data_IF_298140157251
#
_entry.id   IF_298140157251
#
_cell.length_a   1.000
_cell.length_b   1.000
_cell.length_c   1.000
_cell.angle_alpha   90.00
_cell.angle_beta   90.00
_cell.angle_gamma   90.00
#
_symmetry.space_group_name_H-M   'P 1'
#
loop_
_entity.id
_entity.type
_entity.pdbx_description
1 polymer ?
#
# COMPACT_ATOMS: atom_id res chain seq x y z
N UNK A 1 -12.73 2.89 0.27
CA UNK A 1 -12.01 4.35 0.24
C UNK A 1 -12.20 4.43 2.25
N UNK A 2 -10.96 4.89 2.10
CA UNK A 2 -10.69 4.68 3.99
C UNK A 2 -9.90 6.43 3.93
N UNK A 3 -9.69 7.01 4.97
CA UNK A 3 -9.71 8.21 5.58
C UNK A 3 -7.66 8.13 6.38
N UNK A 4 -6.94 7.90 5.69
CA UNK A 4 -5.34 8.38 6.53
C UNK A 4 -5.26 9.18 6.77
N UNK A 5 -4.18 9.78 7.97
CA UNK A 5 -4.04 10.69 8.71
C UNK A 5 -2.24 10.57 8.56
N UNK A 6 -1.82 11.64 7.91
CA UNK A 6 -0.53 11.99 8.45
C UNK A 6 0.10 12.24 9.44
N UNK A 7 0.83 10.79 10.21
CA UNK A 7 0.87 11.11 11.99
C UNK A 7 2.67 11.95 11.40
N UNK A 8 3.90 11.58 10.74
CA UNK A 8 4.44 11.94 10.72
C UNK A 8 5.41 11.77 9.64
N UNK A 9 6.53 12.14 9.06
CA UNK A 9 7.48 12.60 7.99
C UNK A 9 8.81 11.56 8.43
N UNK A 10 9.35 10.66 8.58
CA UNK A 10 10.77 9.94 8.96
C UNK A 10 11.73 10.25 7.68
N UNK A 11 12.81 10.65 8.21
CA UNK A 11 14.05 10.05 6.83
C UNK A 11 14.59 8.89 7.85
N UNK A 12 14.87 7.44 6.15
CA UNK A 12 15.32 6.15 6.62
C UNK A 12 16.64 6.74 6.57
N UNK A 13 17.83 6.00 7.30
CA UNK A 13 19.00 6.10 7.51
C UNK A 13 19.75 6.24 5.95
N UNK A 14 19.11 5.55 4.77
CA UNK A 14 19.52 5.42 3.33
C UNK A 14 19.42 6.84 2.47
N UNK A 15 18.82 8.06 3.81
CA UNK A 15 18.18 9.51 3.32
C UNK A 15 16.87 9.76 2.61
N UNK A 16 16.00 8.30 2.49
CA UNK A 16 14.92 8.47 1.90
C UNK A 16 13.65 8.71 2.64
N UNK A 17 12.52 9.55 2.22
CA UNK A 17 11.59 9.98 2.82
C UNK A 17 10.07 9.31 2.63
N UNK A 18 9.69 8.35 4.33
CA UNK A 18 8.88 7.93 4.68
C UNK A 18 7.95 8.94 5.18
N UNK A 19 6.47 8.52 4.54
CA UNK A 19 5.33 9.11 5.55
C UNK A 19 4.39 8.01 6.40
N UNK A 20 4.22 8.36 7.75
CA UNK A 20 3.60 7.40 8.47
C UNK A 20 2.08 7.12 8.65
N UNK A 21 1.36 6.71 7.78
CA UNK A 21 -0.10 7.26 7.94
C UNK A 21 -1.02 6.10 8.98
N UNK A 22 -1.83 7.00 9.58
CA UNK A 22 -2.29 6.40 10.55
C UNK A 22 -3.89 6.29 9.69
N UNK A 23 -4.61 4.90 9.52
CA UNK A 23 -5.62 4.20 9.05
C UNK A 23 -6.38 3.99 10.66
N UNK A 24 -7.82 3.92 10.60
CA UNK A 24 -8.64 3.60 11.85
C UNK A 24 -9.41 2.49 11.30
N UNK A 25 -8.86 1.76 11.40
CA UNK A 25 -10.17 0.30 11.43
C UNK A 25 -11.16 -0.38 12.06
N UNK A 26 -11.06 0.43 13.58
CA UNK A 26 -12.20 0.30 14.43
C UNK A 26 -11.96 1.34 15.27
N UNK A 27 -12.90 1.36 16.56
CA UNK A 27 -12.98 2.27 17.96
C UNK A 27 -11.72 1.92 18.57
N UNK A 28 -10.35 2.81 18.87
CA UNK A 28 -9.61 1.99 19.41
C UNK A 28 -8.25 1.73 18.86
N UNK A 29 -8.56 1.21 17.32
CA UNK A 29 -7.53 0.27 16.69
C UNK A 29 -7.12 0.66 15.73
N UNK A 30 -5.96 1.52 15.01
CA UNK A 30 -4.92 1.98 14.27
C UNK A 30 -4.47 1.06 13.50
N UNK A 31 -4.14 1.25 12.41
CA UNK A 31 -2.81 0.66 11.57
C UNK A 31 -1.88 1.61 10.70
N UNK A 32 -0.54 1.26 11.75
CA UNK A 32 0.10 2.47 10.91
C UNK A 32 0.63 1.70 9.43
N UNK A 33 0.92 2.24 8.19
CA UNK A 33 1.18 2.13 7.00
C UNK A 33 2.56 3.70 6.85
N UNK A 34 3.75 2.40 6.52
CA UNK A 34 4.43 3.23 6.22
C UNK A 34 4.70 3.51 4.62
N UNK A 35 4.80 4.85 3.77
CA UNK A 35 4.56 4.99 2.62
C UNK A 35 5.45 5.84 1.89
N UNK A 36 6.23 5.39 0.79
CA UNK A 36 7.63 6.58 0.60
C UNK A 36 6.58 7.76 -0.08
N UNK A 37 7.16 8.86 0.65
CA UNK A 37 6.35 10.41 0.26
C UNK A 37 6.61 10.59 -1.22
N UNK A 38 7.02 10.22 -1.80
CA UNK A 38 7.23 10.15 -3.22
C UNK A 38 5.89 9.70 -4.26
N UNK A 39 4.99 8.88 -3.06
CA UNK A 39 4.47 8.06 -3.82
C UNK A 39 2.88 8.58 -3.40
N UNK A 40 3.04 9.91 -2.77
CA UNK A 40 2.15 10.76 -2.14
C UNK A 40 1.78 11.94 -2.73
N UNK A 41 0.40 12.88 -2.73
CA UNK A 41 0.27 13.63 -3.66
C UNK A 41 1.05 14.82 -3.49
N UNK A 42 1.59 16.03 -4.37
CA UNK A 42 2.68 16.70 -4.34
C UNK A 42 2.83 17.76 -3.27
N UNK A 43 3.42 18.02 -2.35
CA UNK A 43 3.06 18.83 -0.53
C UNK A 43 2.05 18.48 0.40
N UNK A 44 2.10 16.86 0.18
CA UNK A 44 1.58 16.51 1.04
C UNK A 44 2.57 16.61 2.66
N UNK A 45 2.17 16.64 3.57
CA UNK A 45 2.54 17.41 4.71
C UNK A 45 2.09 16.50 6.23
N UNK A 46 2.76 16.49 7.36
CA UNK A 46 2.41 15.96 8.56
C UNK A 46 1.31 16.73 8.81
N UNK A 47 0.50 16.12 9.64
CA UNK A 47 -1.57 16.41 9.93
C UNK A 47 -2.26 16.25 9.23
N UNK A 48 -1.91 16.38 7.85
CA UNK A 48 -2.65 15.94 6.28
C UNK A 48 -3.37 14.82 6.47
N UNK A 49 -4.76 15.06 6.03
CA UNK A 49 -5.70 14.07 6.03
C UNK A 49 -5.99 13.65 4.45
N UNK A 50 -5.68 12.44 3.94
CA UNK A 50 -5.47 11.82 2.92
C UNK A 50 -6.99 10.77 2.44
N UNK A 51 -7.51 10.94 0.93
CA UNK A 51 -8.34 9.92 0.99
C UNK A 51 -7.68 8.76 0.40
N UNK A 52 -7.47 7.71 0.83
CA UNK A 52 -7.17 6.22 -0.05
C UNK A 52 -8.21 5.15 -0.35
N UNK A 53 -7.76 4.62 -1.51
CA UNK A 53 -8.74 3.70 -2.12
C UNK A 53 -7.79 2.48 -2.64
N UNK A 54 -7.85 0.96 -1.27
CA UNK A 54 -7.10 0.03 -1.70
C UNK A 54 -8.30 -0.79 -3.14
N UNK A 55 -7.88 -0.68 -4.36
CA UNK A 55 -8.34 -1.20 -4.99
C UNK A 55 -7.57 -2.68 -6.03
N UNK A 56 -7.88 -3.64 -6.05
CA UNK A 56 -7.48 -4.69 -6.22
C UNK A 56 -7.00 -4.67 -7.61
N UNK A 57 -6.13 -4.99 -7.86
CA UNK A 57 -5.17 -4.35 -9.24
C UNK A 57 -5.97 -5.99 -10.38
N UNK A 58 -6.30 -5.55 -11.51
CA UNK A 58 -6.96 -6.73 -12.11
C UNK A 58 -5.97 -7.48 -13.09
N UNK A 59 -4.95 -6.73 -13.67
CA UNK A 59 -4.06 -7.04 -14.08
C UNK A 59 -2.96 -7.92 -13.68
N UNK A 60 -2.54 -7.14 -12.34
CA UNK A 60 -1.62 -8.31 -11.45
C UNK A 60 -2.54 -9.42 -11.02
N UNK A 61 -3.53 -9.53 -11.38
CA UNK A 61 -4.94 -10.77 -10.99
C UNK A 61 -4.69 -11.60 -12.09
N UNK A 62 -5.02 -10.96 -13.24
CA UNK A 62 -5.22 -11.49 -14.03
C UNK A 62 -3.50 -12.54 -14.73
N UNK A 63 -2.52 -11.91 -14.49
CA UNK A 63 -1.08 -11.97 -14.29
C UNK A 63 -0.77 -13.59 -13.38
N UNK A 64 -1.24 -13.04 -12.62
CA UNK A 64 -1.27 -14.91 -11.36
C UNK A 64 -1.91 -15.78 -11.77
N UNK A 65 -2.91 -15.26 -11.94
CA UNK A 65 -4.09 -16.56 -12.02
C UNK A 65 -3.42 -17.21 -13.70
N UNK A 66 -2.67 -16.81 -14.71
CA UNK A 66 -1.99 -17.22 -15.81
C UNK A 66 -0.94 -17.91 -15.29
N UNK A 67 -0.26 -17.62 -14.41
CA UNK A 67 0.97 -18.09 -13.72
C UNK A 67 0.72 -19.52 -12.91
N UNK A 68 -0.36 -19.28 -12.57
CA UNK A 68 -0.75 -20.60 -11.18
C UNK A 68 -1.36 -21.55 -12.51
N UNK A 69 -2.27 -21.46 -13.28
CA UNK A 69 -2.72 -22.38 -14.53
C UNK A 69 -1.67 -22.87 -15.08
N UNK A 70 -0.62 -22.23 -15.43
CA UNK A 70 0.42 -22.46 -16.30
C UNK A 70 1.41 -23.62 -15.55
N UNK A 71 1.77 -23.46 -14.25
CA UNK A 71 2.37 -24.39 -13.13
C UNK A 71 1.85 -25.63 -12.95
N UNK A 72 -0.25 -24.90 -12.90
CA UNK A 72 -0.64 -26.77 -12.57
C UNK A 72 -0.75 -28.10 -13.89
N UNK A 73 -0.71 -26.87 -14.98
CA UNK A 73 -0.28 -27.70 -16.01
C UNK A 73 1.63 -28.74 -16.40
N UNK A 74 1.84 -27.94 -16.09
CA UNK A 74 3.31 -28.31 -15.68
C UNK A 74 3.32 -29.58 -14.91
N UNK A 75 2.97 -29.37 -13.83
CA UNK A 75 2.36 -30.40 -12.48
C UNK A 75 1.76 -31.49 -13.10
N UNK A 76 1.09 -31.31 -14.35
CA UNK A 76 -0.02 -32.30 -14.11
C UNK A 76 0.22 -33.26 -16.03
N UNK A 77 1.66 -32.71 -16.27
CA UNK A 77 1.83 -33.44 -17.75
C UNK A 77 3.65 -33.84 -17.56
N UNK A 78 3.88 -34.28 -15.56
CA UNK A 78 4.91 -35.17 -15.74
C UNK A 78 3.98 -36.18 -14.75
#
# INVERSE_FOLDING_TARGET
MIRAFVDRIETTEDGALLAVLLIRRAEGDYLQWLCPLEGLPPGTREGDWLRVEFAPDAETRAQMRSEIESLLQELQDE
#
